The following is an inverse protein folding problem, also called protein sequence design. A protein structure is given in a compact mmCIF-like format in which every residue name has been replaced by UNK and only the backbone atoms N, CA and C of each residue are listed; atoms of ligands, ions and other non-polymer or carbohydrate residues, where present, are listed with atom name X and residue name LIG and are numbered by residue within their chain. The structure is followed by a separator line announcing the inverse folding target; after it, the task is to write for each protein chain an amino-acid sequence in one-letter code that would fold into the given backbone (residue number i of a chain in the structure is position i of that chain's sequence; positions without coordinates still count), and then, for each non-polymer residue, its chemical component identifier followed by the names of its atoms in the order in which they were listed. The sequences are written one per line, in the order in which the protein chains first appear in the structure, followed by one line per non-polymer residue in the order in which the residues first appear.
data_IF_302160296039
#
_entry.id   IF_302160296039
#
_cell.length_a   1.000
_cell.length_b   1.000
_cell.length_c   1.000
_cell.angle_alpha   90.00
_cell.angle_beta   90.00
_cell.angle_gamma   90.00
#
_symmetry.space_group_name_H-M   'P 1'
#
loop_
_entity.id
_entity.type
_entity.pdbx_description
1 polymer ?
#
# COMPACT_ATOMS: atom_id res chain seq x y z
N UNK A 1 -20.37 6.85 -0.72
CA UNK A 1 -20.49 5.66 -0.02
C UNK A 1 -18.81 5.59 -0.23
N UNK A 2 -18.49 4.81 1.28
CA UNK A 2 -17.14 4.81 1.10
C UNK A 2 -16.19 3.89 0.72
N UNK A 3 -15.02 3.39 0.30
CA UNK A 3 -14.93 2.87 -0.85
C UNK A 3 -14.00 1.44 -0.04
N UNK A 4 -13.49 0.47 0.02
CA UNK A 4 -12.75 -0.78 0.64
C UNK A 4 -11.67 0.34 1.31
N UNK A 5 -10.75 1.04 0.33
CA UNK A 5 -9.85 1.40 0.86
C UNK A 5 -10.21 2.71 2.43
N UNK A 6 -11.07 3.50 2.20
CA UNK A 6 -11.39 4.07 3.38
C UNK A 6 -11.97 3.67 4.60
N UNK A 7 -13.11 2.56 4.14
CA UNK A 7 -13.11 1.30 5.46
C UNK A 7 -11.87 0.59 6.03
N UNK A 8 -10.68 0.32 5.18
CA UNK A 8 -9.41 0.02 6.08
C UNK A 8 -8.90 0.98 6.21
N UNK A 9 -8.63 1.90 6.26
CA UNK A 9 -8.12 2.79 6.97
C UNK A 9 -8.54 3.30 7.94
N UNK A 10 -9.92 3.57 8.10
CA UNK A 10 -10.82 4.03 9.41
C UNK A 10 -10.43 2.92 10.46
N UNK A 11 -10.24 1.61 9.68
CA UNK A 11 -10.56 0.38 10.95
C UNK A 11 -8.54 0.43 11.46
N UNK A 12 -8.15 0.83 10.05
CA UNK A 12 -6.50 0.51 10.30
C UNK A 12 -6.07 1.98 11.65
N UNK A 13 -6.51 2.73 11.41
CA UNK A 13 -6.33 3.89 12.18
C UNK A 13 -6.77 4.28 13.50
N UNK A 14 -7.97 3.36 13.57
CA UNK A 14 -8.79 3.06 15.12
C UNK A 14 -7.72 2.12 16.04
N UNK A 15 -7.57 1.16 15.15
CA UNK A 15 -6.10 0.05 15.83
C UNK A 15 -5.04 0.52 16.41
N UNK A 16 -4.45 1.27 15.49
CA UNK A 16 -3.20 1.45 16.14
C UNK A 16 -3.02 3.00 15.50
N UNK A 17 -3.29 4.08 15.95
CA UNK A 17 -3.43 5.59 15.83
C UNK A 17 -2.73 5.72 14.48
N UNK A 18 -1.51 6.79 14.49
CA UNK A 18 -0.43 7.25 13.30
C UNK A 18 0.12 6.09 13.18
N UNK A 19 0.36 6.05 11.98
CA UNK A 19 1.24 5.00 11.34
C UNK A 19 2.53 5.45 9.99
N UNK A 20 2.60 4.75 9.71
CA UNK A 20 3.64 4.62 8.41
C UNK A 20 3.38 3.94 7.40
N UNK A 21 2.81 4.11 6.48
CA UNK A 21 2.02 3.60 5.00
C UNK A 21 3.37 3.53 3.89
N UNK A 22 3.72 2.30 4.15
CA UNK A 22 4.77 1.96 2.31
C UNK A 22 3.75 1.83 0.94
N UNK A 23 4.24 1.72 0.08
CA UNK A 23 3.26 2.62 -1.05
C UNK A 23 3.75 1.98 -2.19
N UNK A 24 3.42 0.73 -2.86
CA UNK A 24 3.95 0.20 -3.80
C UNK A 24 3.06 0.01 -4.71
N UNK A 25 3.22 1.24 -6.06
CA UNK A 25 2.58 1.30 -7.22
C UNK A 25 2.77 -0.10 -8.21
N UNK A 26 1.78 -0.49 -8.67
CA UNK A 26 1.57 -2.09 -9.54
C UNK A 26 1.15 -1.72 -10.94
N UNK A 27 1.74 -2.29 -11.73
CA UNK A 27 1.04 -2.63 -13.18
C UNK A 27 0.88 -4.36 -12.98
N UNK A 28 -0.50 -4.30 -13.56
CA UNK A 28 -1.24 -5.64 -13.45
C UNK A 28 -0.97 -5.82 -14.99
N UNK A 29 -0.61 -6.98 -15.34
CA UNK A 29 -0.83 -8.04 -16.92
C UNK A 29 -1.62 -9.52 -16.57
N UNK A 30 -1.94 -9.49 -17.08
CA UNK A 30 -2.93 -11.29 -17.90
C UNK A 30 -2.13 -12.25 -16.72
N UNK A 31 -0.79 -12.07 -16.22
CA UNK A 31 -0.22 -13.30 -15.32
C UNK A 31 0.59 -12.66 -13.95
N UNK A 32 0.81 -11.41 -14.39
CA UNK A 32 1.79 -10.90 -13.37
C UNK A 32 1.36 -9.60 -12.82
N UNK A 33 2.13 -9.61 -11.39
CA UNK A 33 1.55 -8.06 -10.69
C UNK A 33 3.55 -7.30 -10.48
N UNK A 34 3.56 -6.64 -11.42
CA UNK A 34 4.79 -5.93 -11.63
C UNK A 34 5.02 -4.46 -10.91
N UNK A 35 5.75 -4.38 -9.75
CA UNK A 35 5.89 -3.44 -8.99
C UNK A 35 6.44 -2.42 -10.35
N UNK A 36 6.27 -1.17 -10.07
CA UNK A 36 6.43 0.50 -10.73
C UNK A 36 7.53 1.17 -9.71
N UNK A 37 6.91 1.67 -8.41
CA UNK A 37 7.67 2.69 -8.23
C UNK A 37 7.10 2.36 -6.50
N UNK A 38 7.84 2.63 -5.70
CA UNK A 38 7.26 3.01 -3.93
C UNK A 38 7.83 4.14 -3.71
N UNK A 39 6.62 4.26 -2.44
CA UNK A 39 7.53 5.24 -1.46
C UNK A 39 7.00 5.17 0.42
N UNK A 40 7.05 6.24 1.44
CA UNK A 40 6.62 5.83 2.30
C UNK A 40 5.62 7.09 2.24
N UNK A 41 4.41 7.34 3.60
CA UNK A 41 4.17 8.55 4.28
C UNK A 41 3.61 7.88 5.69
N UNK A 42 3.89 9.16 6.63
CA UNK A 42 2.72 9.12 7.67
C UNK A 42 1.71 9.11 7.59
N UNK A 43 0.68 8.66 8.08
CA UNK A 43 -0.74 8.92 8.04
C UNK A 43 -0.94 9.44 9.69
N UNK A 44 -1.44 10.70 9.55
CA UNK A 44 -1.94 11.29 11.10
C UNK A 44 -3.51 10.96 11.42
N UNK A 45 -3.92 10.83 10.06
CA UNK A 45 -5.53 10.70 10.90
C UNK A 45 -5.93 9.99 9.60
N UNK A 46 -7.39 9.33 9.38
CA UNK A 46 -8.15 8.49 8.26
C UNK A 46 -9.45 9.28 7.43
N UNK A 47 -8.87 10.60 7.61
CA UNK A 47 -10.10 11.31 6.38
C UNK A 47 -9.87 11.27 4.97
N UNK A 48 -8.45 10.79 5.07
CA UNK A 48 -8.35 10.49 3.31
C UNK A 48 -8.83 9.85 2.40
N UNK A 49 -9.66 10.46 1.88
CA UNK A 49 -10.40 9.41 0.37
C UNK A 49 -9.61 8.69 -0.09
N UNK A 50 -10.36 8.00 -1.07
CA UNK A 50 -9.88 7.46 -2.53
C UNK A 50 -9.51 7.84 -3.63
N UNK A 51 -10.29 8.91 -3.79
CA UNK A 51 -9.98 9.81 -4.43
C UNK A 51 -8.73 10.93 -4.63
N UNK A 52 -8.46 11.28 -3.15
CA UNK A 52 -7.83 12.34 -2.95
C UNK A 52 -6.05 11.15 -2.91
N UNK A 53 -6.47 10.07 -2.58
CA UNK A 53 -5.22 9.59 -2.03
C UNK A 53 -4.47 9.28 -3.64
N UNK A 54 -5.61 8.35 -4.68
CA UNK A 54 -5.26 7.90 -6.17
C UNK A 54 -4.73 9.18 -6.50
N UNK A 55 -5.04 10.66 -6.35
CA UNK A 55 -4.45 11.43 -6.96
C UNK A 55 -3.07 12.16 -6.52
N UNK A 56 -2.88 11.62 -5.65
CA UNK A 56 -1.50 11.60 -4.59
C UNK A 56 -0.94 10.34 -5.18
N UNK A 57 -1.16 9.53 -5.83
CA UNK A 57 -0.45 8.38 -6.74
C UNK A 57 -0.53 8.90 -8.25
N UNK A 58 -1.06 9.38 -8.89
CA UNK A 58 -0.79 9.52 -9.89
C UNK A 58 -0.14 11.11 -10.34
N UNK A 59 0.60 11.75 -9.18
CA UNK A 59 1.24 12.84 -9.35
C UNK A 59 2.79 11.45 -9.60
N UNK A 60 3.14 10.42 -9.13
CA UNK A 60 4.21 9.45 -9.71
C UNK A 60 4.28 9.63 -10.90
N UNK A 61 3.57 10.27 -12.03
CA UNK A 61 3.34 10.49 -13.32
C UNK A 61 3.64 9.22 -14.01
N UNK A 62 3.60 7.86 -13.42
CA UNK A 62 3.77 6.86 -14.12
C UNK A 62 2.63 5.60 -14.21
N UNK A 63 1.82 5.47 -14.95
CA UNK A 63 0.56 4.42 -15.25
C UNK A 63 0.71 3.33 -14.78
N UNK A 64 -0.27 3.11 -13.99
CA UNK A 64 -0.27 1.71 -12.75
C UNK A 64 -1.98 1.51 -12.99
N UNK A 65 -2.38 0.27 -12.56
CA UNK A 65 -3.30 -0.18 -12.06
C UNK A 65 -3.56 -0.75 -10.95
N UNK A 66 -2.70 -0.88 -9.74
CA UNK A 66 -3.74 -1.18 -8.78
C UNK A 66 -2.22 -0.59 -7.50
N UNK A 67 -2.42 -0.31 -6.62
CA UNK A 67 -1.52 -0.09 -5.07
C UNK A 67 -1.76 -1.50 -4.38
N UNK A 68 -0.44 -1.27 -3.26
CA UNK A 68 0.11 -2.58 -2.21
C UNK A 68 -0.06 -1.09 -1.13
N UNK A 69 -0.69 -1.47 -0.06
CA UNK A 69 0.26 -0.56 1.23
C UNK A 69 0.39 -1.38 1.94
N UNK A 70 1.83 -1.47 3.02
CA UNK A 70 2.15 -2.09 3.62
C UNK A 70 2.11 -1.09 5.44
N UNK A 71 1.94 -1.63 6.31
CA UNK A 71 1.78 -0.48 7.39
C UNK A 71 3.78 -0.74 8.40
N UNK A 72 3.66 -0.10 8.89
CA UNK A 72 5.17 0.03 9.74
C UNK A 72 4.64 0.29 10.76
N UNK A 73 4.63 -0.05 11.81
CA UNK A 73 4.76 0.88 13.55
C UNK A 73 6.21 1.32 14.16
N UNK A 74 6.31 2.31 14.78
CA UNK A 74 7.46 2.68 15.83
C UNK A 74 7.04 1.28 17.11
N UNK A 75 8.71 1.67 17.93
CA UNK A 75 8.66 0.63 18.39
C UNK A 75 7.20 0.65 19.87
N UNK A 76 7.02 2.21 20.27
CA UNK A 76 6.01 2.47 21.19
C UNK A 76 4.37 2.89 20.34
N UNK A 77 4.49 1.97 18.99
CA UNK A 77 3.34 2.44 18.47
C UNK A 77 3.71 3.88 17.93
N UNK A 78 2.72 4.33 16.85
CA UNK A 78 2.83 5.57 16.12
C UNK A 78 3.78 5.12 14.45
N UNK A 79 3.84 6.61 13.89
CA UNK A 79 4.67 6.62 12.56
C UNK A 79 6.36 5.92 13.18
N UNK A 80 6.89 5.04 11.81
CA UNK A 80 8.14 4.68 12.09
C UNK A 80 9.22 6.42 11.79
N UNK A 81 10.33 5.96 12.63
CA UNK A 81 11.63 7.18 12.53
C UNK A 81 12.27 6.85 10.89
N UNK A 82 12.16 7.98 9.78
CA UNK A 82 12.24 8.21 8.84
C UNK A 82 13.58 7.19 8.25
N UNK A 83 14.53 6.91 9.02
CA UNK A 83 15.88 6.28 8.61
C UNK A 83 15.18 4.65 8.74
N UNK A 84 14.32 4.48 9.62
CA UNK A 84 13.60 2.86 10.16
C UNK A 84 12.70 3.04 8.63
N UNK A 85 11.78 3.61 8.41
CA UNK A 85 10.98 3.72 7.04
C UNK A 85 11.58 3.39 5.42
N UNK A 86 12.90 4.16 5.62
CA UNK A 86 13.31 4.11 4.28
C UNK A 86 14.13 2.78 4.25
N UNK A 87 14.67 2.17 5.27
CA UNK A 87 15.08 0.97 5.62
C UNK A 87 14.23 -0.26 5.24
N UNK A 88 13.01 0.01 5.91
CA UNK A 88 11.79 -0.97 5.84
C UNK A 88 10.91 -1.01 4.44
N UNK A 89 10.88 -0.05 3.59
CA UNK A 89 10.48 0.24 2.40
C UNK A 89 11.60 -0.57 1.42
N UNK A 90 12.44 -0.12 1.53
CA UNK A 90 13.85 -1.41 0.45
C UNK A 90 13.40 -2.95 1.23
N UNK A 91 13.08 -3.32 2.47
CA UNK A 91 12.77 -4.44 2.53
C UNK A 91 11.63 -5.07 1.65
N UNK A 92 10.44 -3.80 1.93
CA UNK A 92 8.98 -4.51 1.18
C UNK A 92 9.09 -4.67 -0.01
N UNK A 93 9.98 -3.56 -0.94
CA UNK A 93 10.48 -3.62 -2.29
C UNK A 93 11.38 -4.94 -2.41
N UNK A 94 12.04 -5.66 -1.85
CA UNK A 94 12.71 -6.69 -2.05
C UNK A 94 11.65 -7.87 -2.14
N UNK A 95 11.31 -8.08 -1.13
CA UNK A 95 9.63 -9.07 -0.67
C UNK A 95 8.70 -9.25 -2.43
N UNK A 96 8.15 -8.14 -2.21
CA UNK A 96 7.89 -8.33 -3.74
C UNK A 96 8.07 -8.26 -4.84
N UNK A 97 8.96 -8.14 -5.06
CA UNK A 97 10.50 -8.56 -6.38
C UNK A 97 10.56 -10.46 -6.34
N UNK A 98 10.79 -10.27 -5.03
CA UNK A 98 10.88 -11.70 -5.12
C UNK A 98 10.24 -13.14 -5.12
N UNK A 99 8.69 -12.37 -4.30
CA UNK A 99 7.38 -13.34 -4.80
C UNK A 99 6.28 -12.26 -4.52
N UNK A 100 5.56 -12.42 -5.86
CA UNK A 100 4.63 -11.15 -5.77
C UNK A 100 3.08 -11.61 -4.91
N UNK A 101 3.14 -12.91 -4.23
CA UNK A 101 2.24 -13.62 -3.40
C UNK A 101 2.37 -12.28 -2.47
N UNK A 102 3.50 -11.73 -1.92
CA UNK A 102 3.79 -11.07 -0.90
C UNK A 102 3.30 -9.96 -0.88
N UNK A 103 2.87 -9.00 -2.23
CA UNK A 103 1.60 -8.25 -1.88
C UNK A 103 0.05 -8.67 -1.01
N UNK A 104 -0.10 -9.29 -0.96
CA UNK A 104 -1.26 -10.30 0.01
C UNK A 104 -1.06 -10.39 1.47
N UNK A 105 0.29 -9.77 2.02
CA UNK A 105 0.67 -9.57 3.12
C UNK A 105 0.12 -7.86 3.94
N UNK A 106 0.00 -7.12 2.74
CA UNK A 106 -0.24 -5.51 2.53
C UNK A 106 -1.66 -5.82 2.35
N UNK A 107 -2.38 -4.47 2.18
CA UNK A 107 -3.61 -4.43 1.40
C UNK A 107 -3.67 -3.78 0.01
N UNK A 108 -4.44 -4.46 -1.16
CA UNK A 108 -4.08 -4.39 -2.13
C UNK A 108 -5.60 -3.76 -2.91
N UNK A 109 -5.43 -2.47 -3.60
CA UNK A 109 -6.44 -1.65 -4.17
C UNK A 109 -6.22 -1.64 -5.75
N UNK A 110 -7.47 -1.36 -6.08
CA UNK A 110 -7.60 -1.19 -7.71
C UNK A 110 -7.51 0.51 -7.91
N UNK A 111 -7.99 1.15 -9.31
CA UNK A 111 -8.22 1.76 -9.58
C UNK A 111 -9.25 2.60 -8.92
N UNK A 112 -10.30 1.77 -8.74
CA UNK A 112 -11.64 2.05 -8.18
C UNK A 112 -11.74 2.17 -6.53
N UNK A 113 -10.51 1.57 -5.80
CA UNK A 113 -10.44 1.47 -4.16
C UNK A 113 -11.55 0.29 -3.93
N UNK A 114 -10.93 -0.60 -4.75
CA UNK A 114 -12.09 -1.63 -4.20
C UNK A 114 -10.40 -2.98 -4.06
N UNK A 115 -10.96 -3.67 -3.00
CA UNK A 115 -9.85 -4.42 -2.45
C UNK A 115 -9.66 -5.53 -3.37
N UNK A 116 -8.53 -6.21 -3.63
CA UNK A 116 -7.93 -7.21 -4.50
C UNK A 116 -7.00 -8.02 -3.63
N UNK A 117 -7.09 -9.30 -4.38
CA UNK A 117 -6.35 -10.38 -3.88
C UNK A 117 -5.19 -11.31 -5.25
N UNK A 118 -4.18 -11.40 -4.65
CA UNK A 118 -3.28 -12.25 -5.91
C UNK A 118 -3.75 -13.89 -5.48
N UNK A 119 -4.13 -14.61 -6.30
CA UNK A 119 -4.26 -15.83 -5.81
C UNK A 119 -3.00 -16.64 -6.80
N UNK A 120 -2.71 -17.70 -6.24
CA UNK A 120 -1.63 -18.62 -7.15
C UNK A 120 -2.50 -19.37 -8.25
N UNK A 121 -2.00 -19.14 -9.65
CA UNK A 121 -2.68 -19.54 -10.48
C UNK A 121 -2.14 -21.66 -10.34
N UNK A 122 -3.35 -21.93 -10.14
CA UNK A 122 -3.19 -23.58 -10.09
C UNK A 122 -2.46 -23.92 -12.12
N UNK A 123 -1.47 -24.65 -12.04
CA UNK A 123 -1.41 -25.10 -12.77
C UNK A 123 -2.25 -26.08 -13.66
#
# INVERSE_FOLDING_TARGET
MKSDFEHWLAAQFADTGPFTVFIVLVRMSDSDAIPLKSSYAHLIGDEMTWREMRELLDSARTPWDSVAFFVGLGHAGGPLPDEAAARKLKEVEADVKADPLAFNRGMFFDREGRHLRIDEATA
#
